data_IF_433945397565
#
_entry.id   IF_433945397565
#
_cell.length_a   1.000
_cell.length_b   1.000
_cell.length_c   1.000
_cell.angle_alpha   90.00
_cell.angle_beta   90.00
_cell.angle_gamma   90.00
#
_symmetry.space_group_name_H-M   'P 1'
#
loop_
_entity.id
_entity.type
_entity.pdbx_description
1 polymer ?
#
# COMPACT_ATOMS: atom_id res chain seq x y z
N UNK A 1 -18.09 -8.22 -11.00
CA UNK A 1 -17.29 -8.61 -11.97
C UNK A 1 -18.22 -8.66 -13.39
N UNK A 2 -19.20 -9.89 -13.05
CA UNK A 2 -19.88 -10.37 -14.53
C UNK A 2 -20.80 -9.30 -15.05
N UNK A 3 -21.28 -8.41 -14.04
CA UNK A 3 -22.45 -7.45 -14.67
C UNK A 3 -21.75 -6.32 -15.04
N UNK A 4 -20.42 -6.10 -15.46
CA UNK A 4 -19.71 -5.37 -16.47
C UNK A 4 -19.84 -4.05 -15.33
N UNK A 5 -20.03 -3.29 -14.55
CA UNK A 5 -19.42 -2.33 -13.38
C UNK A 5 -17.82 -2.60 -12.69
N UNK A 6 -17.59 -3.39 -12.65
CA UNK A 6 -16.19 -3.34 -11.96
C UNK A 6 -15.33 -2.65 -13.27
N UNK A 7 -15.60 -3.41 -14.50
CA UNK A 7 -14.86 -3.43 -15.77
C UNK A 7 -15.12 -1.68 -15.92
N UNK A 8 -16.02 -1.34 -15.97
CA UNK A 8 -16.11 0.22 -16.01
C UNK A 8 -15.15 0.91 -14.78
N UNK A 9 -15.40 0.77 -13.87
CA UNK A 9 -14.52 0.97 -12.93
C UNK A 9 -13.00 1.21 -12.97
N UNK A 10 -12.69 0.01 -13.49
CA UNK A 10 -11.27 -0.19 -14.21
C UNK A 10 -10.83 0.25 -15.40
N UNK A 11 -11.67 0.76 -16.10
CA UNK A 11 -11.14 1.87 -17.12
C UNK A 11 -11.68 3.89 -16.63
N UNK A 12 -12.02 4.03 -15.49
CA UNK A 12 -12.19 4.61 -15.39
C UNK A 12 -10.84 5.42 -14.07
N UNK A 13 -10.12 4.13 -13.93
CA UNK A 13 -8.62 4.42 -13.61
C UNK A 13 -7.74 4.13 -14.28
N UNK A 14 -8.05 2.96 -15.64
CA UNK A 14 -7.07 3.21 -17.14
C UNK A 14 -6.92 4.70 -18.23
N UNK A 15 -7.81 5.50 -17.90
CA UNK A 15 -8.51 6.36 -19.25
C UNK A 15 -7.10 7.93 -18.74
N UNK A 16 -6.88 7.67 -19.46
CA UNK A 16 -5.79 8.74 -19.73
C UNK A 16 -5.66 10.30 -19.21
N UNK A 17 -7.24 10.83 -19.48
CA UNK A 17 -7.89 12.04 -18.85
C UNK A 17 -8.40 11.83 -17.38
N UNK A 18 -8.11 10.45 -17.05
CA UNK A 18 -8.64 10.14 -15.28
C UNK A 18 -7.47 10.62 -14.75
N UNK A 19 -7.33 9.47 -14.13
CA UNK A 19 -5.70 9.04 -12.86
C UNK A 19 -4.69 9.30 -13.26
N UNK A 20 -4.35 9.22 -15.23
CA UNK A 20 -3.38 10.02 -15.48
C UNK A 20 -2.98 10.98 -15.46
N UNK A 21 -4.13 12.45 -14.83
CA UNK A 21 -4.28 13.19 -14.81
C UNK A 21 -3.46 13.77 -13.66
N UNK A 22 -3.62 13.42 -12.49
CA UNK A 22 -3.56 13.18 -10.79
C UNK A 22 -2.52 12.29 -10.52
N UNK A 23 -1.89 11.22 -11.10
CA UNK A 23 -1.51 9.97 -10.68
C UNK A 23 0.29 11.01 -10.14
N UNK A 24 0.63 11.04 -8.84
CA UNK A 24 2.22 10.90 -8.39
C UNK A 24 2.30 12.44 -7.70
N UNK A 25 0.91 13.03 -7.73
CA UNK A 25 0.46 14.88 -7.68
C UNK A 25 -0.24 14.66 -6.51
N UNK A 26 -0.17 16.27 -6.09
CA UNK A 26 -0.82 16.34 -4.72
C UNK A 26 -2.84 15.87 -4.74
N UNK A 27 -3.02 15.86 -5.87
CA UNK A 27 -4.69 15.40 -5.92
C UNK A 27 -4.76 14.13 -6.22
N UNK A 28 -3.81 13.46 -6.26
CA UNK A 28 -3.95 11.68 -6.23
C UNK A 28 -4.93 11.33 -5.04
N UNK A 29 -4.16 11.87 -3.56
CA UNK A 29 -5.89 11.14 -2.40
C UNK A 29 -6.71 11.58 -2.75
N UNK A 30 -7.17 12.32 -2.84
CA UNK A 30 -8.60 12.82 -3.36
C UNK A 30 -9.39 12.14 -4.44
N UNK A 31 -8.79 11.72 -5.80
CA UNK A 31 -8.99 10.84 -6.65
C UNK A 31 -9.39 9.84 -6.14
N UNK A 32 -8.57 8.89 -5.33
CA UNK A 32 -8.76 7.95 -4.72
C UNK A 32 -9.58 7.04 -4.17
N UNK A 33 -10.20 8.53 -3.15
CA UNK A 33 -10.60 8.41 -1.72
C UNK A 33 -12.79 8.68 -2.98
N UNK A 34 -12.89 9.65 -3.82
CA UNK A 34 -13.93 9.84 -4.49
C UNK A 34 -14.30 8.37 -5.96
N UNK A 35 -12.86 7.97 -6.22
CA UNK A 35 -13.01 6.28 -6.65
C UNK A 35 -13.70 5.46 -5.75
N UNK A 36 -13.14 5.44 -4.46
CA UNK A 36 -13.84 4.22 -3.49
C UNK A 36 -15.09 4.57 -2.98
N UNK A 37 -15.66 5.60 -2.58
CA UNK A 37 -17.09 6.34 -2.60
C UNK A 37 -17.62 5.89 -3.63
N UNK A 38 -17.58 6.04 -5.28
CA UNK A 38 -17.86 5.52 -6.40
C UNK A 38 -17.99 3.97 -6.17
N UNK A 39 -17.53 3.15 -6.14
CA UNK A 39 -17.44 2.21 -5.90
C UNK A 39 -18.18 1.22 -5.06
N UNK A 40 -18.34 1.80 -3.87
CA UNK A 40 -18.45 1.54 -2.22
C UNK A 40 -20.39 1.72 -2.83
N UNK A 41 -20.67 2.63 -2.86
CA UNK A 41 -22.00 2.91 -3.54
C UNK A 41 -22.64 2.42 -4.90
N UNK A 42 -21.40 1.64 -5.52
CA UNK A 42 -21.72 0.61 -6.76
C UNK A 42 -22.62 -0.79 -6.03
N UNK A 43 -21.35 -1.20 -5.27
CA UNK A 43 -21.90 -2.15 -4.31
C UNK A 43 -23.31 -2.28 -3.16
N UNK A 44 -23.18 -1.30 -2.60
CA UNK A 44 -24.11 -1.15 -1.54
C UNK A 44 -25.76 -0.83 -2.77
N UNK A 45 -25.63 -0.44 -4.13
CA UNK A 45 -27.11 -0.77 -5.01
C UNK A 45 -26.94 -2.21 -5.55
N UNK A 46 -26.05 -2.93 -5.86
CA UNK A 46 -26.80 -4.19 -6.50
C UNK A 46 -27.58 -5.44 -5.65
N UNK A 47 -27.84 -4.96 -3.82
CA UNK A 47 -28.88 -5.48 -3.54
C UNK A 47 -29.15 -4.62 -2.12
N UNK A 48 -30.24 -5.07 -1.95
CA UNK A 48 -30.84 -4.26 -0.59
C UNK A 48 -30.29 -4.86 0.75
N UNK A 49 -29.42 -6.04 0.60
CA UNK A 49 -29.03 -6.47 1.72
C UNK A 49 -27.44 -6.08 1.51
N UNK A 50 -26.98 -5.40 0.67
CA UNK A 50 -25.59 -4.40 0.63
C UNK A 50 -25.87 -3.44 1.03
N UNK A 51 -26.52 -2.52 1.51
CA UNK A 51 -27.07 -1.37 1.97
C UNK A 51 -26.12 -0.75 2.97
N UNK A 52 -25.51 -1.36 3.42
CA UNK A 52 -24.59 -1.16 4.86
C UNK A 52 -23.85 -1.83 4.90
N UNK A 53 -23.06 -2.09 3.65
CA UNK A 53 -21.73 -2.69 3.05
C UNK A 53 -20.72 -1.89 2.95
N UNK A 54 -19.25 -1.86 3.42
CA UNK A 54 -18.29 -0.54 3.67
C UNK A 54 -17.18 -1.48 2.78
N UNK A 55 -16.36 -1.16 2.33
CA UNK A 55 -15.14 -1.16 1.76
C UNK A 55 -14.48 -1.62 2.89
N UNK A 56 -13.52 -2.83 2.65
CA UNK A 56 -12.52 -3.39 4.22
C UNK A 56 -11.13 -2.29 3.66
N UNK A 57 -10.54 -1.83 4.70
CA UNK A 57 -9.06 -1.89 4.12
C UNK A 57 -8.31 -2.95 4.50
N UNK A 58 -7.32 -3.30 4.15
CA UNK A 58 -6.33 -4.59 3.84
C UNK A 58 -5.20 -3.66 5.45
N UNK A 59 -5.05 -4.70 6.39
CA UNK A 59 -4.11 -4.58 7.43
C UNK A 59 -2.70 -4.94 6.66
N UNK A 60 -2.44 -4.52 5.69
CA UNK A 60 -0.82 -5.11 5.46
C UNK A 60 0.15 -4.83 6.43
N UNK A 61 0.00 -3.93 7.43
CA UNK A 61 1.00 -3.88 8.63
C UNK A 61 1.06 -4.76 9.48
N UNK A 62 0.04 -5.26 9.79
CA UNK A 62 -0.45 -6.41 10.90
C UNK A 62 0.46 -7.81 10.25
N UNK A 63 -0.06 -7.83 8.75
CA UNK A 63 0.24 -8.82 7.57
C UNK A 63 1.72 -8.88 7.88
N UNK A 64 2.54 -8.03 7.73
CA UNK A 64 4.11 -7.63 7.26
C UNK A 64 4.43 -8.17 8.68
N UNK A 65 3.75 -7.92 10.19
CA UNK A 65 4.22 -8.24 11.42
C UNK A 65 4.14 -10.14 11.45
N UNK A 66 2.88 -10.81 11.29
CA UNK A 66 2.70 -11.83 11.18
C UNK A 66 3.82 -12.80 10.33
N UNK A 67 4.25 -12.13 9.40
CA UNK A 67 5.31 -12.77 8.36
C UNK A 67 7.05 -12.61 9.43
N UNK A 68 7.10 -11.57 10.34
CA UNK A 68 8.11 -11.62 11.08
C UNK A 68 8.10 -12.37 12.43
N UNK A 69 6.91 -12.70 12.98
CA UNK A 69 7.21 -13.45 14.27
C UNK A 69 6.98 -15.10 14.01
N UNK A 70 7.65 -15.53 14.87
CA UNK A 70 7.36 -16.55 15.21
C UNK A 70 6.44 -17.11 15.96
N UNK A 71 5.07 -16.31 16.66
CA UNK A 71 3.73 -16.60 17.18
C UNK A 71 2.93 -17.14 15.85
N UNK A 72 3.42 -16.55 14.74
CA UNK A 72 2.17 -17.00 13.66
C UNK A 72 2.98 -18.04 12.53
N UNK A 73 2.18 -19.25 12.46
CA UNK A 73 2.62 -19.98 11.20
C UNK A 73 1.81 -19.24 9.76
N UNK A 74 2.48 -18.87 9.28
CA UNK A 74 2.15 -18.15 7.87
C UNK A 74 3.33 -18.09 6.74
N UNK A 75 3.14 -18.70 5.56
CA UNK A 75 4.21 -18.72 4.93
C UNK A 75 3.76 -17.82 3.44
N UNK A 76 4.85 -16.93 3.15
CA UNK A 76 4.02 -15.97 1.37
C UNK A 76 3.33 -15.02 2.13
N UNK A 77 2.91 -13.86 1.01
CA UNK A 77 2.10 -12.79 1.46
C UNK A 77 0.44 -13.33 1.17
N UNK A 78 0.14 -14.39 0.65
CA UNK A 78 -0.70 -15.07 0.71
C UNK A 78 -1.40 -15.59 2.20
N UNK A 79 -0.39 -16.68 2.25
CA UNK A 79 -0.70 -17.89 4.11
C UNK A 79 -0.62 -16.40 4.97
N UNK A 80 -0.13 -15.25 5.22
CA UNK A 80 -0.36 -14.58 6.47
C UNK A 80 -1.46 -13.01 6.26
N UNK A 81 -2.12 -13.63 4.74
CA UNK A 81 -3.54 -11.96 4.40
C UNK A 81 -4.47 -13.04 4.34
N UNK A 82 -5.83 -13.05 5.24
CA UNK A 82 -6.72 -13.88 5.27
C UNK A 82 -7.50 -12.89 4.10
N UNK A 83 -7.26 -11.92 3.98
CA UNK A 83 -8.18 -11.28 2.56
C UNK A 83 -7.92 -11.45 1.24
N UNK A 84 -6.11 -11.72 1.33
CA UNK A 84 -6.15 -12.27 0.00
C UNK A 84 -6.47 -13.66 -0.43
N UNK A 85 -7.09 -14.41 0.57
CA UNK A 85 -6.97 -15.74 0.42
C UNK A 85 -8.67 -15.56 0.56
N UNK A 86 -9.54 -14.86 0.58
CA UNK A 86 -10.55 -14.00 0.58
C UNK A 86 -11.68 -13.70 -0.67
N UNK A 87 -10.28 -13.21 -1.28
CA UNK A 87 -10.34 -12.52 -2.68
C UNK A 87 -9.88 -13.65 -3.90
N UNK A 88 -9.80 -14.69 -3.58
CA UNK A 88 -9.18 -15.68 -4.67
C UNK A 88 -7.86 -16.46 -4.36
N UNK A 89 -6.74 -16.08 -3.82
CA UNK A 89 -5.79 -16.04 -4.10
C UNK A 89 -5.09 -15.69 -5.43
N UNK A 90 -3.30 -16.91 -5.31
CA UNK A 90 -2.71 -15.91 -6.17
C UNK A 90 -3.07 -17.80 -6.98
N UNK A 91 -3.79 -18.74 -6.77
CA UNK A 91 -3.46 -20.37 -7.17
C UNK A 91 -3.83 -20.52 -8.52
N UNK A 92 -3.55 -20.86 -9.68
CA UNK A 92 -4.12 -21.88 -11.07
C UNK A 92 -2.80 -22.16 -12.01
N UNK A 93 -3.78 -21.99 -13.11
CA UNK A 93 -2.87 -22.12 -14.42
C UNK A 93 -1.90 -21.03 -14.78
N UNK A 94 -0.90 -21.31 -15.44
CA UNK A 94 0.34 -20.07 -15.75
C UNK A 94 -0.18 -19.29 -17.03
N UNK A 95 -0.32 -18.29 -17.05
CA UNK A 95 -0.67 -17.41 -18.24
C UNK A 95 0.98 -17.17 -18.76
N UNK A 96 0.80 -17.37 -20.16
CA UNK A 96 1.88 -16.51 -21.13
C UNK A 96 1.79 -15.26 -21.06
N UNK A 97 3.09 -14.59 -21.42
CA UNK A 97 2.86 -13.27 -21.44
C UNK A 97 1.65 -12.81 -22.94
N UNK A 98 0.93 -11.31 -23.16
CA UNK A 98 0.23 -11.12 -23.94
C UNK A 98 -1.29 -11.85 -23.75
N UNK A 99 -1.27 -13.50 -23.16
CA UNK A 99 -2.57 -14.00 -23.69
C UNK A 99 -3.58 -13.85 -22.67
N UNK A 100 -3.77 -12.79 -22.08
CA UNK A 100 -4.58 -12.11 -20.98
C UNK A 100 -4.68 -10.52 -21.51
N UNK A 101 -5.89 -9.89 -21.74
CA UNK A 101 -6.12 -8.37 -22.14
C UNK A 101 -6.87 -7.67 -21.48
N UNK A 102 -6.78 -6.73 -20.05
CA UNK A 102 -7.49 -6.15 -19.76
C UNK A 102 -7.81 -4.71 -20.64
N UNK A 103 -9.31 -4.68 -20.63
CA UNK A 103 -9.04 -3.06 -21.83
C UNK A 103 -8.15 -2.78 -22.90
N UNK A 104 -7.64 -3.65 -23.55
CA UNK A 104 -6.32 -3.18 -24.50
C UNK A 104 -4.91 -3.40 -23.81
N UNK A 105 -4.69 -3.66 -22.48
CA UNK A 105 -3.83 -3.54 -22.03
C UNK A 105 -3.77 -5.23 -21.71
N UNK A 106 -2.22 -5.40 -22.15
CA UNK A 106 -1.47 -6.94 -22.17
C UNK A 106 -1.05 -6.98 -20.80
N UNK A 107 -1.46 -8.49 -20.40
CA UNK A 107 -0.95 -9.11 -19.48
C UNK A 107 0.64 -9.44 -19.48
N UNK A 108 1.66 -9.24 -18.12
CA UNK A 108 3.25 -9.72 -18.42
C UNK A 108 3.08 -11.31 -18.58
N UNK A 109 2.85 -11.67 -17.54
CA UNK A 109 2.58 -12.71 -17.05
C UNK A 109 2.02 -13.39 -15.32
N UNK A 110 1.62 -14.38 -15.29
CA UNK A 110 0.69 -14.91 -13.83
C UNK A 110 0.25 -15.59 -13.88
N UNK A 111 -0.23 -16.38 -12.87
CA UNK A 111 -0.94 -17.68 -12.29
C UNK A 111 -2.86 -17.22 -12.32
N UNK A 112 -3.18 -17.54 -13.10
CA UNK A 112 -4.60 -17.46 -13.18
C UNK A 112 -5.63 -17.85 -12.12
N UNK A 113 -5.74 -17.37 -11.19
CA UNK A 113 -6.45 -17.44 -9.85
C UNK A 113 -8.21 -17.33 -10.40
N UNK A 114 -8.42 -18.26 -10.23
CA UNK A 114 -9.39 -18.64 -10.31
C UNK A 114 -10.99 -19.43 -9.43
N UNK A 115 -10.43 -18.97 -7.81
CA UNK A 115 -11.36 -19.42 -7.02
C UNK A 115 -11.90 -18.03 -6.37
N UNK A 116 -13.43 -17.86 -5.40
CA UNK A 116 -14.09 -16.84 -4.96
C UNK A 116 -13.86 -16.26 -6.11
N UNK A 117 -14.12 -14.36 -5.81
CA UNK A 117 -14.55 -13.40 -6.65
C UNK A 117 -13.28 -14.00 -7.93
N UNK A 118 -12.47 -13.98 -7.85
CA UNK A 118 -11.68 -14.63 -9.16
C UNK A 118 -11.98 -15.28 -10.15
N UNK A 119 -12.32 -16.07 -10.01
CA UNK A 119 -13.40 -17.34 -10.36
C UNK A 119 -14.77 -16.47 -11.30
N UNK A 120 -14.59 -14.82 -10.92
CA UNK A 120 -16.04 -14.31 -11.71
C UNK A 120 -15.91 -13.17 -12.88
N UNK A 121 -14.15 -13.23 -12.81
CA UNK A 121 -13.29 -12.29 -13.66
C UNK A 121 -13.81 -12.16 -15.16
N UNK A 122 -14.11 -11.02 -15.52
CA UNK A 122 -14.70 -11.17 -16.80
C UNK A 122 -14.55 -9.34 -17.75
N UNK A 123 -13.66 -9.51 -18.65
CA UNK A 123 -12.90 -8.63 -19.32
C UNK A 123 -14.09 -8.10 -20.45
N UNK A 124 -14.97 -8.80 -20.56
CA UNK A 124 -16.26 -8.54 -21.42
C UNK A 124 -17.16 -9.59 -21.12
N UNK A 125 -18.64 -8.94 -21.33
CA UNK A 125 -19.54 -9.46 -20.66
C UNK A 125 -20.31 -10.58 -21.47
N UNK A 126 -19.70 -10.75 -22.69
CA UNK A 126 -20.23 -12.25 -23.72
C UNK A 126 -19.50 -13.62 -23.30
N UNK A 127 -18.01 -13.19 -23.11
CA UNK A 127 -17.15 -14.09 -22.75
C UNK A 127 -16.10 -13.14 -21.48
N UNK A 128 -16.75 -14.45 -20.04
CA UNK A 128 -15.85 -14.06 -19.23
C UNK A 128 -14.51 -15.21 -18.73
N UNK A 129 -13.28 -14.66 -18.83
CA UNK A 129 -11.66 -15.18 -18.51
C UNK A 129 -12.08 -16.25 -17.21
N UNK A 130 -12.96 -15.87 -16.06
CA UNK A 130 -12.53 -16.44 -14.87
C UNK A 130 -11.59 -17.24 -14.11
N UNK A 131 -11.01 -16.32 -14.42
CA UNK A 131 -9.63 -15.85 -13.24
C UNK A 131 -9.02 -14.70 -13.53
N UNK A 132 -7.99 -14.20 -12.99
CA UNK A 132 -7.50 -13.25 -12.97
C UNK A 132 -6.01 -13.25 -12.75
N UNK A 133 -4.85 -12.79 -13.44
CA UNK A 133 -3.56 -13.27 -13.57
C UNK A 133 -2.82 -12.47 -11.94
N UNK A 134 -2.29 -13.46 -11.42
CA UNK A 134 -1.74 -13.19 -10.24
C UNK A 134 -0.28 -13.22 -10.26
N UNK A 135 0.59 -12.48 -9.27
CA UNK A 135 2.25 -13.29 -9.17
C UNK A 135 1.64 -14.37 -8.07
N UNK A 136 2.74 -14.70 -8.34
CA UNK A 136 3.29 -16.13 -7.41
C UNK A 136 3.03 -15.66 -6.16
N UNK A 137 2.28 -15.27 -4.84
CA UNK A 137 1.93 -14.71 -3.33
C UNK A 137 3.03 -15.89 -2.50
N UNK A 138 3.01 -16.96 -2.92
CA UNK A 138 3.02 -18.39 -1.82
C UNK A 138 4.30 -18.74 -2.11
N UNK A 139 4.97 -18.22 -3.20
CA UNK A 139 6.71 -18.93 -3.40
C UNK A 139 7.46 -18.43 -2.18
N UNK A 140 8.43 -18.94 -1.98
CA UNK A 140 9.28 -19.59 -1.24
C UNK A 140 10.03 -18.27 0.04
N UNK A 141 9.39 -18.07 0.89
CA UNK A 141 9.48 -16.89 2.22
C UNK A 141 9.31 -15.86 1.57
N UNK A 142 8.43 -14.68 0.31
CA UNK A 142 8.11 -14.23 0.10
C UNK A 142 7.32 -13.57 1.56
N UNK A 143 7.43 -12.45 1.27
CA UNK A 143 6.90 -11.34 2.26
C UNK A 143 6.34 -9.73 1.12
N UNK A 144 5.34 -9.07 2.39
CA UNK A 144 5.20 -7.89 2.03
C UNK A 144 6.87 -7.03 2.19
N UNK A 145 7.46 -6.34 1.69
CA UNK A 145 8.73 -6.05 1.55
C UNK A 145 9.00 -4.88 2.20
N UNK A 146 8.27 -4.35 3.37
CA UNK A 146 8.15 -3.24 3.87
C UNK A 146 7.72 -3.73 5.71
N UNK A 147 8.46 -3.06 6.16
CA UNK A 147 8.25 -3.83 7.85
C UNK A 147 7.02 -3.10 8.80
N UNK A 148 6.42 -4.03 9.74
CA UNK A 148 5.65 -3.73 10.11
C UNK A 148 5.39 -1.82 10.69
N UNK A 149 6.43 -1.87 10.82
CA UNK A 149 6.44 0.11 11.65
C UNK A 149 6.18 0.90 10.96
N UNK A 150 6.18 0.56 9.16
CA UNK A 150 5.71 1.32 8.09
C UNK A 150 4.71 2.45 8.29
N UNK A 151 3.66 1.85 8.91
CA UNK A 151 2.30 3.14 9.04
C UNK A 151 3.07 3.73 10.23
N UNK A 152 3.63 3.93 11.09
CA UNK A 152 4.20 4.84 12.11
C UNK A 152 5.39 6.04 11.47
N UNK A 153 6.01 5.05 10.91
CA UNK A 153 7.64 5.90 9.87
C UNK A 153 6.26 7.10 9.00
N UNK A 154 5.10 6.67 8.33
CA UNK A 154 4.56 7.11 7.62
C UNK A 154 4.60 8.79 8.20
N UNK A 155 3.57 8.32 9.69
CA UNK A 155 2.94 9.14 10.00
C UNK A 155 4.01 10.37 10.97
N UNK A 156 5.09 9.80 11.36
CA UNK A 156 6.26 10.49 12.27
C UNK A 156 6.80 11.37 10.67
N UNK A 157 7.27 10.85 9.81
CA UNK A 157 7.75 11.59 8.35
C UNK A 157 6.73 12.78 8.13
N UNK A 158 5.52 12.45 7.96
CA UNK A 158 4.62 13.80 7.29
C UNK A 158 4.62 14.94 8.95
N UNK A 159 4.68 14.04 9.95
CA UNK A 159 4.54 15.38 11.14
C UNK A 159 5.52 16.47 11.43
N UNK A 160 6.98 15.44 11.07
CA UNK A 160 8.09 16.36 10.74
C UNK A 160 8.35 16.65 9.88
N UNK A 161 7.95 16.97 8.77
CA UNK A 161 7.72 18.05 7.54
C UNK A 161 7.02 19.42 7.96
N UNK A 162 6.27 19.40 9.18
CA UNK A 162 5.64 20.20 9.60
C UNK A 162 6.47 21.89 9.80
N UNK A 163 7.95 21.49 9.73
CA UNK A 163 8.73 22.14 9.86
C UNK A 163 9.55 22.73 8.82
N UNK A 164 9.88 23.86 8.46
CA UNK A 164 10.36 24.65 7.29
C UNK A 164 11.53 24.00 6.55
N UNK A 165 10.88 22.88 5.38
CA UNK A 165 11.89 22.40 4.48
C UNK A 165 11.83 23.58 3.09
N UNK A 166 13.53 23.94 2.93
CA UNK A 166 13.88 24.25 1.97
C UNK A 166 13.51 23.81 0.47
N UNK A 167 12.50 22.99 0.25
CA UNK A 167 11.96 22.39 -1.17
C UNK A 167 10.79 22.79 -1.33
N UNK A 168 9.95 23.47 -0.25
CA UNK A 168 8.35 23.72 -0.50
C UNK A 168 7.25 22.73 -0.51
N UNK A 169 7.87 21.50 -0.06
CA UNK A 169 6.62 20.15 -0.32
C UNK A 169 5.80 20.82 0.99
N UNK A 170 4.51 20.96 1.27
CA UNK A 170 3.64 20.53 2.26
C UNK A 170 3.37 19.01 3.00
N UNK A 171 3.26 19.44 4.41
CA UNK A 171 3.01 18.22 5.48
C UNK A 171 2.25 16.83 4.31
N UNK A 172 1.27 17.18 3.78
CA UNK A 172 0.40 16.54 3.33
C UNK A 172 0.85 15.61 1.42
N UNK A 173 1.91 16.69 1.02
CA UNK A 173 2.76 15.83 -0.26
C UNK A 173 4.15 14.90 0.57
N UNK A 174 4.07 15.17 1.64
CA UNK A 174 5.04 14.57 2.16
C UNK A 174 4.69 13.54 2.59
N UNK A 175 3.61 13.23 3.29
CA UNK A 175 2.54 11.79 3.17
C UNK A 175 2.35 11.10 2.32
N UNK A 176 1.93 11.88 1.46
CA UNK A 176 1.51 10.98 -0.16
C UNK A 176 2.75 10.65 -0.59
N UNK A 177 3.47 11.13 -0.78
CA UNK A 177 5.57 10.87 -1.79
C UNK A 177 5.47 9.09 -0.51
N UNK A 178 5.78 9.47 0.63
CA UNK A 178 6.06 8.33 1.59
C UNK A 178 4.55 7.13 1.41
N UNK A 179 3.90 7.28 1.30
CA UNK A 179 2.68 6.44 1.25
C UNK A 179 2.88 5.81 -0.46
N UNK A 180 2.83 6.95 -1.14
CA UNK A 180 3.90 6.51 -2.85
C UNK A 180 4.52 5.03 -2.92
N UNK A 181 5.83 5.78 -2.41
CA UNK A 181 7.00 5.13 -2.32
C UNK A 181 7.28 4.27 -1.38
N UNK A 182 6.52 3.69 -0.10
CA UNK A 182 6.29 3.04 0.58
C UNK A 182 5.71 1.75 0.41
N UNK A 183 4.53 1.87 0.31
CA UNK A 183 3.60 0.82 0.12
C UNK A 183 3.22 0.62 -1.12
N UNK A 184 2.56 2.03 -1.79
CA UNK A 184 1.83 1.82 -3.40
C UNK A 184 2.71 1.06 -4.79
N UNK A 185 3.63 1.64 -4.54
CA UNK A 185 4.24 0.99 -5.91
C UNK A 185 4.79 0.05 -5.64
N UNK A 186 5.37 -0.46 -4.57
CA UNK A 186 5.84 -1.92 -3.63
C UNK A 186 4.79 -2.77 -3.83
N UNK A 187 3.21 -2.67 -3.50
CA UNK A 187 1.96 -3.68 -3.80
C UNK A 187 2.05 -3.57 -5.03
N UNK A 188 2.36 -2.78 -5.92
CA UNK A 188 1.96 -2.92 -7.45
C UNK A 188 2.91 -3.72 -8.22
N UNK A 189 4.33 -4.09 -7.59
CA UNK A 189 5.54 -4.47 -7.87
C UNK A 189 5.18 -6.16 -7.16
N UNK A 190 5.06 -6.26 -6.47
CA UNK A 190 5.16 -7.35 -5.76
C UNK A 190 3.92 -8.31 -6.38
N UNK A 191 3.00 -8.05 -6.19
CA UNK A 191 1.41 -8.09 -6.37
C UNK A 191 1.49 -9.24 -7.94
N UNK A 192 1.61 -8.24 -9.19
CA UNK A 192 2.40 -8.75 -10.02
C UNK A 192 1.12 -9.39 -11.02
N UNK A 193 1.30 -9.86 -12.07
CA UNK A 193 0.10 -10.00 -13.33
C UNK A 193 -0.86 -9.13 -13.49
N UNK A 194 -1.85 -8.90 -13.41
CA UNK A 194 -2.53 -7.66 -13.79
C UNK A 194 -2.54 -6.36 -12.80
N UNK A 195 -1.93 -6.79 -11.48
CA UNK A 195 -1.78 -5.63 -10.45
C UNK A 195 -0.50 -4.63 -10.91
N UNK A 196 0.33 -5.40 -11.64
CA UNK A 196 1.67 -4.35 -11.72
C UNK A 196 1.58 -3.71 -13.21
N UNK A 197 0.42 -3.60 -13.61
CA UNK A 197 0.22 -3.01 -14.89
C UNK A 197 -1.28 -1.84 -14.75
N UNK A 198 -1.13 -1.18 -15.93
CA UNK A 198 -2.38 0.21 -15.79
C UNK A 198 -3.83 -0.20 -15.21
N UNK A 199 -4.16 -1.64 -15.24
CA UNK A 199 -5.47 -2.52 -15.44
C UNK A 199 -5.11 -3.06 -13.97
N UNK A 200 -4.37 -2.36 -12.67
CA UNK A 200 -4.70 -3.01 -11.54
C UNK A 200 -6.11 -2.58 -10.77
N UNK A 201 -6.71 -1.97 -11.35
CA UNK A 201 -7.98 -1.98 -10.79
C UNK A 201 -8.77 -2.92 -10.79
N UNK A 202 -8.60 -3.97 -12.12
CA UNK A 202 -8.97 -5.36 -12.23
C UNK A 202 -9.05 -6.37 -11.32
N UNK A 203 -8.04 -6.15 -10.54
CA UNK A 203 -7.93 -6.89 -9.37
C UNK A 203 -8.98 -6.48 -8.19
N UNK A 204 -9.77 -6.96 -7.65
CA UNK A 204 -10.60 -6.66 -6.51
C UNK A 204 -9.72 -6.01 -5.15
N UNK A 205 -8.51 -6.96 -4.89
CA UNK A 205 -8.08 -6.48 -4.24
C UNK A 205 -7.11 -5.06 -3.97
N UNK A 206 -6.98 -4.45 -5.35
CA UNK A 206 -7.07 -2.83 -5.21
C UNK A 206 -7.83 -1.97 -4.43
N UNK A 207 -9.34 -2.58 -4.02
CA UNK A 207 -10.23 -1.55 -3.45
C UNK A 207 -9.98 -1.70 -1.84
N UNK A 208 -9.19 -2.98 -1.23
CA UNK A 208 -8.66 -2.77 -0.05
C UNK A 208 -7.19 -2.52 0.51
N UNK A 209 -6.26 -2.66 -0.66
CA UNK A 209 -5.18 -1.60 -0.66
C UNK A 209 -5.29 -0.08 -0.81
N UNK A 210 -6.03 0.24 -2.15
CA UNK A 210 -6.15 1.63 -1.68
C UNK A 210 -7.43 2.47 -0.89
N UNK A 211 -7.90 1.61 -0.17
CA UNK A 211 -8.75 1.78 1.23
C UNK A 211 -7.66 2.25 2.35
N UNK A 212 -6.60 1.24 2.39
CA UNK A 212 -5.98 1.22 3.18
C UNK A 212 -4.80 2.45 3.12
N UNK A 213 -4.33 2.84 1.88
CA UNK A 213 -3.82 4.33 1.54
C UNK A 213 -4.63 5.56 2.21
N UNK A 214 -6.32 5.17 2.20
CA UNK A 214 -6.85 6.44 2.19
C UNK A 214 -7.35 6.70 3.63
N UNK A 215 -7.31 5.28 4.59
CA UNK A 215 -7.50 5.00 6.18
C UNK A 215 -5.88 5.66 6.58
N UNK A 216 -5.00 5.76 5.48
CA UNK A 216 -3.63 6.55 6.48
C UNK A 216 -3.77 8.19 6.47
N UNK A 217 -4.47 8.47 5.51
CA UNK A 217 -4.34 9.91 5.07
C UNK A 217 -5.74 10.18 6.15
N UNK A 218 -6.94 9.66 6.20
CA UNK A 218 -8.00 9.85 6.76
C UNK A 218 -6.95 10.20 8.27
N UNK A 219 -6.31 9.19 8.73
CA UNK A 219 -6.08 9.00 10.28
C UNK A 219 -5.04 10.59 10.23
N UNK A 220 -4.53 10.65 9.60
CA UNK A 220 -3.35 11.90 9.54
C UNK A 220 -3.65 13.70 9.52
N UNK A 221 -5.03 13.58 8.40
CA UNK A 221 -6.44 14.75 8.99
C UNK A 221 -6.77 15.01 10.31
N UNK A 222 -7.61 13.49 10.28
CA UNK A 222 -7.88 13.72 11.75
C UNK A 222 -7.27 14.19 12.73
N UNK A 223 -6.02 13.64 13.11
CA UNK A 223 -4.64 14.47 13.80
C UNK A 223 -4.83 15.30 13.92
N UNK A 224 -5.04 15.99 12.52
CA UNK A 224 -4.46 17.62 12.18
C UNK A 224 -5.62 18.22 11.27
N UNK A 225 -6.94 18.78 11.85
CA UNK A 225 -7.75 18.97 10.62
C UNK A 225 -7.69 20.49 10.10
N UNK A 226 -6.90 21.28 10.03
CA UNK A 226 -6.38 21.79 9.25
C UNK A 226 -5.63 21.79 8.32
N UNK A 227 -5.41 20.54 8.12
CA UNK A 227 -4.65 20.18 7.04
C UNK A 227 -5.49 19.62 6.01
N UNK A 228 -5.79 19.91 4.42
CA UNK A 228 -6.17 19.74 3.58
C UNK A 228 -5.97 18.17 3.09
N UNK A 229 -6.84 17.34 2.18
CA UNK A 229 -6.44 16.01 1.53
C UNK A 229 -5.41 17.25 0.31
N UNK A 230 -6.10 17.95 -0.37
CA UNK A 230 -5.24 18.08 -1.95
C UNK A 230 -5.40 19.62 -1.77
N UNK A 231 -3.62 19.95 -1.93
CA UNK A 231 -3.86 21.73 -1.92
C UNK A 231 -3.31 22.09 -3.54
N UNK A 232 -3.33 23.29 -3.65
CA UNK A 232 -2.71 23.40 -5.02
C UNK A 232 -1.57 23.06 -5.35
N UNK A 233 -1.70 22.22 -6.79
CA UNK A 233 -0.17 21.93 -7.24
C UNK A 233 -0.53 22.01 -9.17
N UNK A 234 0.77 21.42 -9.25
CA UNK A 234 0.22 21.04 -11.20
C UNK A 234 0.03 19.83 -10.72
N UNK A 235 -0.38 19.30 -12.18
CA UNK A 235 -1.20 18.20 -12.17
C UNK A 235 -0.50 17.49 -13.62
N UNK A 236 -0.90 16.56 -14.22
CA UNK A 236 -0.11 15.53 -15.11
C UNK A 236 -0.76 16.62 -16.46
N UNK A 237 0.51 16.87 -17.15
CA UNK A 237 0.36 17.67 -18.34
C UNK A 237 0.00 19.26 -18.34
N UNK A 238 -1.54 19.41 -18.61
CA UNK A 238 -2.06 20.76 -18.97
C UNK A 238 -3.04 20.98 -17.31
N UNK A 239 -3.55 19.93 -16.57
CA UNK A 239 -4.07 19.97 -15.78
C UNK A 239 -3.89 20.75 -14.44
N UNK A 240 -4.58 22.02 -13.83
CA UNK A 240 -4.33 22.69 -12.67
C UNK A 240 -5.16 22.06 -11.29
N UNK A 241 -4.71 21.35 -10.16
CA UNK A 241 -4.84 20.90 -9.24
C UNK A 241 -5.46 22.30 -8.22
N UNK A 242 -6.53 22.43 -8.14
CA UNK A 242 -6.80 23.17 -6.92
C UNK A 242 -7.96 22.65 -5.92
N UNK A 243 -8.69 23.68 -4.55
CA UNK A 243 -9.53 22.91 -3.95
C UNK A 243 -10.78 23.20 -4.83
N UNK A 244 -10.71 23.98 -5.83
CA UNK A 244 -12.13 24.29 -6.37
C UNK A 244 -11.86 23.62 -7.72
N UNK A 245 -11.36 22.69 -8.08
CA UNK A 245 -11.10 22.24 -9.70
C UNK A 245 -12.14 21.05 -9.18
N UNK A 246 -12.41 20.34 -10.29
CA UNK A 246 -13.40 19.45 -10.34
C UNK A 246 -12.26 18.28 -10.28
N UNK A 247 -12.39 17.02 -9.98
CA UNK A 247 -11.49 15.94 -9.94
C UNK A 247 -11.73 15.41 -11.21
N UNK A 248 -10.23 14.94 -11.93
CA UNK A 248 -10.73 14.46 -13.35
C UNK A 248 -10.94 13.19 -13.55
N UNK A 249 -11.96 12.14 -13.45
CA UNK A 249 -12.66 11.36 -13.02
C UNK A 249 -13.59 11.05 -14.19
N UNK A 250 -13.28 10.53 -15.17
CA UNK A 250 -14.35 9.86 -16.48
C UNK A 250 -13.49 8.65 -17.11
N UNK A 251 -14.21 8.54 -18.03
CA UNK A 251 -14.30 7.67 -19.29
C UNK A 251 -14.05 8.42 -20.38
N UNK A 252 -12.87 8.68 -21.30
CA UNK A 252 -12.75 9.07 -22.88
C UNK A 252 -13.33 10.92 -22.30
N UNK A 253 -14.46 11.12 -22.61
CA UNK A 253 -14.82 12.72 -22.85
C UNK A 253 -16.15 12.63 -21.59
N UNK A 254 -16.93 11.26 -21.25
CA UNK A 254 -17.35 11.68 -20.25
C UNK A 254 -17.11 11.15 -18.84
N UNK A 255 -17.74 12.56 -18.00
CA UNK A 255 -17.53 12.73 -16.58
C UNK A 255 -18.68 11.66 -15.99
N UNK A 256 -17.93 10.73 -14.67
CA UNK A 256 -18.49 10.10 -14.19
C UNK A 256 -19.98 10.32 -13.76
N UNK A 257 -20.32 11.37 -13.20
CA UNK A 257 -21.37 12.00 -13.11
C UNK A 257 -22.73 11.62 -14.33
N UNK A 258 -21.93 12.07 -15.02
CA UNK A 258 -23.42 12.05 -16.65
C UNK A 258 -22.85 10.89 -17.45
N UNK A 259 -22.21 10.20 -16.70
CA UNK A 259 -22.03 8.43 -17.94
C UNK A 259 -22.86 7.99 -17.48
N UNK A 260 -23.95 7.33 -18.39
CA UNK A 260 -25.18 6.26 -18.13
C UNK A 260 -25.19 5.53 -16.97
N UNK A 261 -24.13 4.60 -17.15
CA UNK A 261 -24.00 3.23 -16.48
C UNK A 261 -22.83 3.95 -15.16
N UNK A 262 -22.42 4.97 -14.72
CA UNK A 262 -21.91 5.24 -13.63
C UNK A 262 -22.55 6.50 -12.89
N UNK A 263 -23.28 7.07 -13.41
CA UNK A 263 -24.02 8.49 -12.98
C UNK A 263 -24.35 8.32 -11.36
N UNK A 264 -25.14 7.48 -11.20
CA UNK A 264 -25.79 6.83 -10.06
C UNK A 264 -25.17 6.55 -8.69
N UNK A 265 -23.81 6.23 -9.10
CA UNK A 265 -22.85 5.86 -8.34
C UNK A 265 -22.33 6.84 -7.36
N UNK A 266 -22.06 8.31 -8.00
CA UNK A 266 -21.62 9.73 -8.20
C UNK A 266 -22.11 10.53 -7.75
N UNK A 267 -23.69 10.51 -7.63
CA UNK A 267 -24.46 11.36 -7.48
C UNK A 267 -24.29 12.11 -6.21
N UNK A 268 -24.06 11.82 -5.35
CA UNK A 268 -23.97 12.78 -4.06
C UNK A 268 -22.04 12.27 -3.28
N UNK A 269 -21.11 11.89 -4.14
CA UNK A 269 -20.01 11.71 -3.99
C UNK A 269 -19.34 13.19 -3.52
N UNK A 270 -19.58 14.12 -4.36
CA UNK A 270 -19.08 15.35 -4.62
C UNK A 270 -18.06 15.71 -5.79
N UNK A 271 -17.45 16.73 -6.50
CA UNK A 271 -16.91 16.91 -7.89
C UNK A 271 -15.63 17.47 -7.72
N UNK A 272 -15.27 17.99 -6.43
CA UNK A 272 -14.46 18.93 -6.51
C UNK A 272 -12.62 18.27 -5.56
N UNK A 273 -11.85 19.02 -5.45
CA UNK A 273 -11.03 18.15 -4.63
C UNK A 273 -11.08 18.62 -3.17
N UNK A 274 -11.90 19.98 -2.90
CA UNK A 274 -12.39 20.50 -1.92
C UNK A 274 -13.16 19.28 -1.03
N UNK A 275 -14.37 18.62 -2.09
CA UNK A 275 -15.40 18.00 -1.34
C UNK A 275 -14.81 16.94 -0.75
N UNK A 276 -13.43 16.57 -1.05
CA UNK A 276 -12.94 15.47 -0.59
C UNK A 276 -12.68 16.03 0.66
N UNK A 277 -11.88 16.62 0.78
CA UNK A 277 -11.97 17.10 2.48
C UNK A 277 -12.88 17.12 3.75
N UNK A 278 -14.03 16.78 3.11
CA UNK A 278 -15.06 16.81 3.83
C UNK A 278 -15.23 15.27 4.24
N UNK A 279 -15.23 15.02 5.93
CA UNK A 279 -15.09 13.93 6.94
C UNK A 279 -16.44 13.06 6.59
N UNK A 280 -16.78 12.76 5.01
CA UNK A 280 -17.95 11.76 4.74
C UNK A 280 -17.16 10.05 4.95
N UNK A 281 -15.87 9.87 5.23
CA UNK A 281 -15.44 8.83 5.42
C UNK A 281 -14.84 8.68 6.47
N UNK A 282 -15.40 7.08 7.36
CA UNK A 282 -15.13 6.71 8.74
C UNK A 282 -14.20 5.88 8.51
N UNK A 283 -13.03 5.57 9.76
CA UNK A 283 -12.15 3.74 9.56
C UNK A 283 -12.55 3.64 10.88
N UNK A 284 -12.42 2.25 11.11
CA UNK A 284 -12.46 1.70 12.80
C UNK A 284 -11.34 1.27 12.52
N UNK A 285 -9.84 1.60 13.49
CA UNK A 285 -8.55 1.37 13.41
C UNK A 285 -9.03 0.58 14.26
N UNK A 286 -8.38 -0.86 13.88
CA UNK A 286 -7.48 -2.19 14.47
C UNK A 286 -6.60 -2.09 15.65
N UNK A 287 -6.65 -3.02 16.42
CA UNK A 287 -5.96 -3.31 17.91
C UNK A 287 -4.89 -3.30 17.93
N UNK A 288 -4.36 -3.40 16.52
CA UNK A 288 -2.82 -3.73 15.71
C UNK A 288 -2.15 -2.18 16.01
N UNK A 289 -2.78 -1.93 14.72
CA UNK A 289 -2.43 -0.59 14.78
C UNK A 289 -2.53 0.69 15.79
N UNK A 290 -3.51 0.66 16.60
CA UNK A 290 -3.62 1.38 17.98
C UNK A 290 -2.40 1.05 19.14
N UNK A 291 -2.10 -0.21 19.07
CA UNK A 291 -1.12 -0.67 19.58
C UNK A 291 -0.21 -0.02 19.13
N UNK A 292 0.51 0.10 18.00
CA UNK A 292 1.68 0.95 17.06
C UNK A 292 1.64 2.27 17.53
N UNK A 293 0.27 2.60 17.33
CA UNK A 293 0.19 4.47 17.36
C UNK A 293 0.64 4.55 18.61
N UNK A 294 -0.21 4.13 19.97
CA UNK A 294 0.35 3.91 21.23
C UNK A 294 2.03 3.74 21.70
N UNK A 295 2.45 3.50 21.06
CA UNK A 295 3.71 3.04 21.69
C UNK A 295 4.75 3.79 20.70
N UNK A 296 4.14 4.08 19.92
CA UNK A 296 5.05 4.89 18.96
C UNK A 296 4.75 6.78 19.48
N UNK A 297 3.82 6.82 20.49
CA UNK A 297 3.32 8.43 21.01
C UNK A 297 2.55 9.15 19.87
N UNK A 298 2.38 8.38 18.86
CA UNK A 298 2.14 8.93 17.87
C UNK A 298 0.06 8.79 17.72
N UNK A 299 -0.32 8.26 18.14
CA UNK A 299 -2.30 8.78 18.66
C UNK A 299 -2.52 10.17 18.60
N UNK A 300 -3.55 10.60 17.78
CA UNK A 300 -4.12 11.72 17.92
C UNK A 300 -4.92 12.26 19.23
N UNK A 301 -4.35 13.19 19.69
CA UNK A 301 -4.73 14.15 20.90
C UNK A 301 -6.30 13.94 20.52
N UNK A 302 -6.87 13.36 21.29
CA UNK A 302 -8.87 13.60 21.96
C UNK A 302 -9.15 14.93 21.71
N UNK A 303 -8.36 15.64 22.41
CA UNK A 303 -8.64 17.26 22.33
C UNK A 303 -8.68 18.54 21.30
N UNK A 304 -7.82 17.73 19.99
CA UNK A 304 -7.82 18.53 19.00
C UNK A 304 -8.39 17.58 17.87
N UNK A 305 -8.50 15.87 17.82
CA UNK A 305 -8.81 15.48 16.83
C UNK A 305 -10.74 15.72 16.32
N UNK A 306 -10.93 15.29 15.38
CA UNK A 306 -12.11 15.30 14.67
C UNK A 306 -12.89 14.50 15.39
N UNK A 307 -13.86 14.86 15.62
CA UNK A 307 -15.01 13.78 16.20
C UNK A 307 -15.74 13.27 15.64
N UNK A 308 -15.56 11.59 15.69
CA UNK A 308 -16.53 10.37 14.79
C UNK A 308 -15.44 10.53 13.15
N UNK A 309 -14.32 11.06 12.92
CA UNK A 309 -13.78 10.74 11.67
C UNK A 309 -13.04 9.80 12.00
N UNK A 310 -12.58 8.91 13.47
CA UNK A 310 -11.87 7.80 13.44
C UNK A 310 -12.95 6.97 14.64
N UNK A 311 -12.62 6.22 14.42
CA UNK A 311 -13.12 5.36 15.60
C UNK A 311 -12.09 4.24 15.72
N UNK A 312 -11.99 3.83 16.84
CA UNK A 312 -10.86 2.80 17.66
C UNK A 312 -11.76 1.87 18.12
N UNK A 313 -11.36 -0.10 17.23
CA UNK A 313 -12.04 -1.03 17.39
C UNK A 313 -12.28 -1.38 19.08
N UNK A 314 -12.74 -1.53 19.63
CA UNK A 314 -13.15 -1.61 21.26
C UNK A 314 -13.34 -3.43 21.23
N UNK A 315 -13.93 -4.28 20.04
CA UNK A 315 -13.62 -5.54 19.91
C UNK A 315 -12.19 -5.58 20.51
N UNK A 316 -11.67 -7.37 21.12
CA UNK A 316 -10.52 -7.51 20.76
C UNK A 316 -10.12 -7.95 19.75
N UNK A 317 -8.66 -8.17 19.04
CA UNK A 317 -8.44 -8.90 17.57
C UNK A 317 -8.85 -10.44 17.96
N UNK A 318 -9.41 -10.75 16.47
CA UNK A 318 -10.07 -12.11 16.78
C UNK A 318 -9.32 -13.09 16.40
N UNK A 319 -8.23 -12.29 15.95
CA UNK A 319 -6.65 -13.50 15.49
C UNK A 319 -6.18 -14.04 16.88
N UNK A 320 -6.05 -15.39 16.65
CA UNK A 320 -5.23 -16.39 17.81
C UNK A 320 -3.80 -15.90 18.11
N UNK A 321 -3.28 -15.24 17.29
CA UNK A 321 -1.74 -14.68 17.90
C UNK A 321 -1.86 -13.00 18.27
N UNK A 322 -2.85 -12.72 17.93
CA UNK A 322 -2.72 -11.17 18.49
C UNK A 322 -1.88 -10.26 19.72
N UNK A 323 -1.47 -11.77 20.90
CA UNK A 323 -0.90 -11.19 21.82
C UNK A 323 0.81 -11.21 21.23
N UNK A 324 1.21 -12.05 20.46
CA UNK A 324 2.25 -11.99 20.10
C UNK A 324 3.00 -10.90 19.07
N UNK A 325 2.04 -10.84 18.16
CA UNK A 325 2.32 -9.75 17.56
C UNK A 325 2.24 -8.15 18.00
N UNK A 326 1.41 -8.32 18.90
CA UNK A 326 1.45 -7.02 19.37
C UNK A 326 3.02 -6.59 20.45
N UNK A 327 3.30 -7.96 20.91
CA UNK A 327 4.71 -7.76 21.70
C UNK A 327 5.92 -7.72 21.03
N UNK A 328 6.02 -8.32 19.38
CA UNK A 328 6.88 -7.51 18.78
C UNK A 328 6.48 -5.94 18.27
N UNK A 329 5.80 -5.68 17.95
CA UNK A 329 5.81 -4.26 18.24
C UNK A 329 6.38 -3.21 19.23
N UNK A 330 5.99 -4.06 20.42
CA UNK A 330 6.32 -3.46 21.39
C UNK A 330 8.29 -3.34 21.53
N UNK A 331 8.37 -4.70 21.41
CA UNK A 331 9.93 -4.66 21.39
C UNK A 331 10.56 -3.93 20.22
N UNK A 332 10.47 -3.60 19.05
CA UNK A 332 10.30 -2.70 17.86
C UNK A 332 10.40 -1.53 18.41
N UNK A 333 9.65 -0.89 19.42
CA UNK A 333 9.75 0.15 19.79
C UNK A 333 10.48 0.79 20.38
N UNK A 334 10.75 -0.62 21.77
CA UNK A 334 11.89 -0.45 22.52
C UNK A 334 13.13 -0.27 22.11
N UNK A 335 13.49 -1.43 20.77
CA UNK A 335 14.55 -1.02 19.92
C UNK A 335 15.20 0.55 19.80
N UNK A 336 13.95 0.98 19.24
CA UNK A 336 13.93 2.80 19.06
C UNK A 336 14.69 3.32 20.06
N UNK A 337 14.77 3.28 21.41
CA UNK A 337 14.76 3.84 22.75
C UNK A 337 16.07 3.78 22.98
N UNK A 338 16.69 2.23 22.47
CA UNK A 338 17.63 1.46 23.50
C UNK A 338 18.75 1.25 22.77
N UNK A 339 18.47 1.41 20.95
CA UNK A 339 19.49 0.80 20.31
C UNK A 339 20.40 2.29 19.68
N UNK A 340 21.56 2.13 19.31
CA UNK A 340 22.60 3.33 19.24
C UNK A 340 22.17 3.61 17.28
N UNK A 341 21.80 4.64 16.69
CA UNK A 341 21.78 4.98 15.32
C UNK A 341 23.12 5.83 15.26
N UNK A 342 23.79 5.85 14.13
CA UNK A 342 24.77 6.73 13.46
C UNK A 342 24.58 6.90 12.21
N UNK A 343 24.95 8.19 11.70
CA UNK A 343 24.65 8.26 10.21
C UNK A 343 23.59 9.74 9.87
N UNK A 344 23.33 10.38 8.82
CA UNK A 344 22.20 10.81 8.21
C UNK A 344 20.90 10.43 8.00
N UNK A 345 20.06 9.88 8.87
CA UNK A 345 18.81 9.22 8.33
C UNK A 345 17.56 10.09 9.46
N UNK A 346 16.59 10.02 8.98
CA UNK A 346 15.32 10.32 9.75
C UNK A 346 14.39 9.00 9.95
N UNK A 347 15.32 7.88 9.81
CA UNK A 347 14.50 6.98 9.95
C UNK A 347 15.00 6.63 11.58
N UNK A 348 14.03 5.61 12.57
CA UNK A 348 14.21 4.88 13.82
C UNK A 348 14.77 3.64 13.46
N UNK A 349 15.22 3.38 14.79
CA UNK A 349 16.36 1.79 14.92
C UNK A 349 15.74 0.63 14.43
N UNK A 350 13.87 1.00 14.82
CA UNK A 350 12.65 -0.27 14.54
C UNK A 350 12.62 -0.56 13.19
N UNK A 351 12.79 0.73 11.74
CA UNK A 351 12.29 0.39 10.62
C UNK A 351 13.84 0.16 10.40
N UNK A 352 15.01 -0.22 10.58
CA UNK A 352 16.23 -0.69 9.64
C UNK A 352 16.41 -2.38 10.39
N UNK A 353 16.16 -2.72 11.20
CA UNK A 353 16.05 -3.42 12.04
C UNK A 353 14.44 -4.50 11.55
N UNK A 354 13.73 -3.85 10.84
CA UNK A 354 12.70 -4.62 10.38
C UNK A 354 13.38 -5.03 8.84
N UNK A 355 13.34 -4.16 8.50
CA UNK A 355 14.20 -4.43 6.90
C UNK A 355 15.07 -5.47 6.90
N UNK A 356 16.01 -5.91 8.13
CA UNK A 356 17.05 -6.93 8.02
C UNK A 356 16.38 -7.87 8.53
N UNK A 357 15.34 -8.11 9.33
CA UNK A 357 14.53 -9.22 9.56
C UNK A 357 13.82 -10.06 8.26
N UNK A 358 13.42 -8.81 7.66
CA UNK A 358 12.57 -9.36 6.24
C UNK A 358 14.18 -9.74 5.48
N UNK A 359 15.10 -9.13 5.47
CA UNK A 359 16.42 -9.48 4.56
C UNK A 359 16.95 -11.20 4.81
N UNK A 360 16.66 -11.46 6.40
CA UNK A 360 17.30 -12.26 6.60
C UNK A 360 15.92 -13.57 6.42
N UNK A 361 14.89 -13.33 6.38
CA UNK A 361 13.81 -14.18 6.12
C UNK A 361 13.81 -14.41 4.44
N UNK A 362 14.16 -13.62 3.42
CA UNK A 362 14.08 -14.08 2.26
C UNK A 362 15.54 -14.27 1.59
N UNK A 363 16.38 -14.33 2.45
CA UNK A 363 18.22 -14.84 1.72
C UNK A 363 18.41 -13.51 1.32
N UNK A 364 17.82 -12.33 1.56
CA UNK A 364 18.28 -10.78 0.61
C UNK A 364 18.00 -10.44 -0.24
N UNK A 365 16.84 -10.93 -0.88
CA UNK A 365 16.09 -10.78 -2.51
C UNK A 365 14.74 -10.41 -2.16
N UNK A 366 15.19 -8.89 -2.39
CA UNK A 366 13.78 -7.80 -2.67
C UNK A 366 13.23 -7.82 -4.43
N UNK A 367 11.91 -7.33 -3.81
CA UNK A 367 11.59 -6.44 -5.06
C UNK A 367 11.68 -5.15 -5.53
N UNK A 368 12.44 -4.90 -6.87
CA UNK A 368 12.36 -3.38 -6.99
C UNK A 368 11.17 -2.82 -7.97
N UNK A 369 10.57 -1.37 -7.96
CA UNK A 369 9.62 -1.20 -8.34
C UNK A 369 9.96 -1.21 -10.34
N UNK A 370 9.27 -2.43 -10.54
CA UNK A 370 8.84 -2.82 -12.20
C UNK A 370 8.64 -1.68 -12.76
N UNK A 371 9.18 -1.17 -14.62
CA UNK A 371 9.08 -0.77 -15.33
C UNK A 371 7.61 0.12 -15.23
N UNK A 372 6.78 -0.85 -16.02
CA UNK A 372 5.20 -0.16 -15.94
C UNK A 372 4.97 0.60 -14.54
N UNK A 373 5.34 0.28 -12.94
CA UNK A 373 5.09 0.89 -11.80
C UNK A 373 5.73 2.39 -11.84
N UNK A 374 6.94 2.46 -12.46
CA UNK A 374 7.94 3.46 -12.53
C UNK A 374 7.42 4.55 -13.31
N UNK A 375 7.04 3.93 -14.80
CA UNK A 375 6.41 4.78 -15.54
C UNK A 375 5.13 5.40 -15.68
N UNK A 376 4.50 4.67 -14.97
CA UNK A 376 2.99 4.98 -14.46
C UNK A 376 3.19 5.84 -13.55
N UNK A 377 3.70 6.06 -12.09
CA UNK A 377 3.70 7.00 -11.27
C UNK A 377 4.45 7.64 -11.39
N UNK A 378 5.35 8.26 -11.80
CA UNK A 378 6.47 8.88 -12.30
C UNK A 378 8.05 8.84 -11.28
N UNK A 379 7.83 7.65 -11.54
CA UNK A 379 9.34 7.17 -10.15
C UNK A 379 10.26 6.88 -11.06
N UNK A 380 11.64 7.85 -10.79
CA UNK A 380 12.62 7.93 -10.67
C UNK A 380 13.71 6.86 -10.47
N UNK A 381 14.75 6.54 -11.16
CA UNK A 381 15.56 5.36 -11.11
C UNK A 381 16.43 5.75 -9.62
N UNK A 382 16.46 6.72 -9.03
CA UNK A 382 16.48 7.15 -7.55
C UNK A 382 15.58 6.63 -6.49
N UNK A 383 14.33 6.61 -7.10
CA UNK A 383 13.03 6.07 -6.16
C UNK A 383 13.60 4.12 -5.90
N UNK A 384 13.44 3.93 -4.33
CA UNK A 384 13.98 2.32 -4.10
C UNK A 384 12.37 2.31 -3.27
N UNK A 385 12.66 1.03 -3.41
CA UNK A 385 11.37 0.26 -2.28
C UNK A 385 11.68 1.03 -0.42
N UNK A 386 10.75 0.78 0.30
CA UNK A 386 11.73 1.08 1.39
C UNK A 386 12.77 0.42 2.53
N UNK A 387 12.42 -0.98 2.24
CA UNK A 387 13.02 -1.38 2.61
C UNK A 387 14.60 -1.90 1.54
N UNK A 388 14.73 -1.58 0.69
CA UNK A 388 15.92 -1.79 -0.38
C UNK A 388 16.50 0.12 0.09
N UNK A 389 16.33 0.55 -0.04
CA UNK A 389 16.29 1.95 0.63
C UNK A 389 17.62 1.85 1.80
N UNK A 390 16.40 1.38 2.72
CA UNK A 390 17.13 1.31 4.23
C UNK A 390 18.47 0.26 4.02
N UNK A 391 18.24 -0.81 3.72
CA UNK A 391 19.37 -1.94 3.74
C UNK A 391 20.38 -1.46 3.02
N UNK A 392 20.51 -0.57 1.78
CA UNK A 392 21.32 0.14 1.15
C UNK A 392 22.18 1.10 1.89
N UNK A 393 21.23 1.74 2.37
CA UNK A 393 22.37 2.76 3.60
C UNK A 393 22.97 2.27 4.69
N UNK A 394 22.67 1.11 5.17
CA UNK A 394 23.22 0.14 5.77
C UNK A 394 24.34 -0.26 5.48
N UNK A 395 24.61 -1.07 3.45
CA UNK A 395 25.69 -1.43 3.01
C UNK A 395 26.61 -0.76 3.18
N UNK A 396 26.24 0.46 2.40
CA UNK A 396 27.13 1.66 2.55
C UNK A 396 27.94 2.25 3.18
N UNK A 397 27.49 2.12 4.69
CA UNK A 397 27.73 2.29 5.60
C UNK A 397 27.28 4.26 5.96
N UNK A 398 26.37 4.66 5.27
CA UNK A 398 25.95 5.81 5.20
C UNK A 398 25.08 5.56 6.75
N UNK A 399 24.34 4.64 7.34
CA UNK A 399 23.65 4.39 8.23
C UNK A 399 24.50 3.10 9.35
N UNK A 400 24.84 3.23 10.82
CA UNK A 400 25.28 2.31 11.22
C UNK A 400 23.75 1.87 12.61
N UNK A 401 23.52 0.88 12.63
CA UNK A 401 22.32 0.42 13.59
C UNK A 401 22.97 -0.54 14.71
N UNK A 402 23.17 0.08 15.47
CA UNK A 402 23.67 -1.12 17.06
C UNK A 402 22.24 -1.86 17.80
N UNK A 403 21.87 -2.64 17.59
CA UNK A 403 20.69 -2.93 18.36
C UNK A 403 21.57 -3.48 19.98
N UNK A 404 20.68 -2.65 20.43
CA UNK A 404 21.46 -3.02 22.11
C UNK A 404 20.90 -4.72 22.58
N UNK A 405 21.59 -4.75 23.88
CA UNK A 405 21.56 -5.58 24.51
C UNK A 405 20.21 -6.52 24.27
N UNK A 406 19.46 -5.65 25.49
CA UNK A 406 17.90 -5.77 25.31
C UNK A 406 17.22 -5.76 24.32
N UNK A 407 17.47 -5.19 23.54
CA UNK A 407 16.81 -4.86 21.90
C UNK A 407 16.94 -6.45 21.04
N UNK A 408 18.40 -6.83 21.15
CA UNK A 408 19.01 -8.40 20.57
C UNK A 408 18.06 -9.95 21.18
N UNK A 409 17.89 -9.46 22.49
CA UNK A 409 17.10 -10.61 23.26
C UNK A 409 15.87 -10.36 23.46
N UNK A 410 15.00 -9.12 22.88
CA UNK A 410 13.59 -9.08 22.39
C UNK A 410 13.34 -9.56 21.21
N UNK A 411 13.92 -9.02 20.20
CA UNK A 411 13.92 -8.98 18.91
C UNK A 411 14.12 -11.25 18.96
N UNK A 412 15.25 -11.28 19.18
CA UNK A 412 15.76 -13.13 19.40
C UNK A 412 14.33 -13.80 19.67
N UNK A 413 13.72 -13.04 20.70
CA UNK A 413 12.96 -14.10 21.50
C UNK A 413 11.20 -13.74 20.48
N UNK A 414 10.83 -13.49 19.56
CA UNK A 414 10.09 -12.89 19.56
C UNK A 414 9.83 -13.32 17.23
N UNK A 415 10.97 -13.16 16.70
CA UNK A 415 11.40 -13.68 15.48
C UNK A 415 12.13 -15.22 15.80
N UNK A 416 12.82 -15.04 16.30
CA UNK A 416 14.00 -16.77 16.42
C UNK A 416 15.58 -15.66 15.14
N UNK A 417 15.55 -14.77 15.06
CA UNK A 417 16.53 -14.46 13.95
C UNK A 417 17.54 -13.50 15.29
N UNK A 418 18.89 -13.96 15.46
CA UNK A 418 19.63 -12.88 15.83
C UNK A 418 20.20 -11.66 15.07
N UNK A 419 19.91 -10.87 15.56
CA UNK A 419 20.22 -9.25 15.44
C UNK A 419 22.09 -9.58 15.15
N UNK A 420 22.40 -10.16 16.34
CA UNK A 420 23.91 -10.17 16.04
C UNK A 420 24.66 -11.05 14.66
N UNK A 421 23.90 -12.33 14.83
CA UNK A 421 24.33 -13.43 13.79
C UNK A 421 24.11 -13.06 12.75
N UNK A 422 22.15 -13.01 12.36
CA UNK A 422 22.13 -13.43 10.99
C UNK A 422 22.03 -12.08 10.24
N UNK A 423 22.19 -11.07 10.76
CA UNK A 423 22.08 -9.71 10.08
C UNK A 423 23.31 -9.32 9.23
N UNK A 424 24.36 -10.83 8.99
CA UNK A 424 25.53 -10.78 8.15
C UNK A 424 25.16 -10.64 6.43
N UNK A 425 23.88 -10.97 6.45
CA UNK A 425 23.08 -11.46 5.28
C UNK A 425 23.56 -9.68 4.54
N UNK A 426 23.16 -8.54 5.32
CA UNK A 426 23.84 -7.08 4.78
C UNK A 426 25.38 -7.10 4.49
N UNK A 427 26.25 -7.34 5.19
CA UNK A 427 27.88 -7.17 5.04
C UNK A 427 27.88 -8.35 3.80
N UNK A 428 27.32 -9.49 3.38
CA UNK A 428 27.82 -10.13 2.18
C UNK A 428 26.50 -9.39 0.73
N UNK A 429 26.29 -8.35 0.84
CA UNK A 429 25.19 -7.95 0.00
C UNK A 429 23.72 -8.32 0.02
N UNK A 430 22.69 -7.46 -0.73
CA UNK A 430 21.30 -8.26 -1.23
C UNK A 430 21.43 -7.78 -2.28
N UNK A 431 20.40 -8.91 -3.17
CA UNK A 431 20.10 -8.62 -4.12
C UNK A 431 18.67 -8.60 -4.37
N UNK A 432 18.92 -7.07 -5.66
CA UNK A 432 16.76 -6.64 -6.02
C UNK A 432 16.85 -7.26 -7.43
N UNK A 433 15.58 -7.98 -7.11
CA UNK A 433 14.69 -8.40 -8.30
C UNK A 433 14.05 -7.29 -9.04
N UNK A 434 14.02 -7.30 -10.59
CA UNK A 434 13.22 -5.72 -10.78
C UNK A 434 12.49 -7.12 -12.04
N UNK A 435 11.47 -7.38 -12.47
CA UNK A 435 10.91 -7.48 -13.60
C UNK A 435 10.54 -6.98 -14.67
N UNK A 436 10.95 -7.48 -16.17
CA UNK A 436 10.91 -7.09 -17.12
C UNK A 436 9.22 -6.60 -17.89
N UNK A 437 9.40 -5.09 -18.10
CA UNK A 437 8.43 -4.48 -19.02
C UNK A 437 8.05 -5.42 -20.17
N UNK A 438 8.19 -6.22 -20.81
CA UNK A 438 8.23 -7.18 -22.29
C UNK A 438 7.53 -8.09 -22.12
N UNK A 439 8.50 -9.05 -21.04
CA UNK A 439 8.73 -10.46 -20.95
C UNK A 439 8.41 -10.66 -19.70
N UNK A 440 7.48 -10.17 -18.56
CA UNK A 440 7.37 -10.39 -17.19
C UNK A 440 8.84 -10.63 -16.90
N UNK A 441 10.19 -11.19 -17.28
CA UNK A 441 11.29 -11.89 -16.67
C UNK A 441 11.52 -10.74 -15.34
N UNK A 442 11.96 -12.24 -14.60
CA UNK A 442 12.88 -11.65 -13.59
C UNK A 442 14.37 -11.53 -13.50
N UNK A 443 14.85 -10.39 -13.29
CA UNK A 443 16.61 -9.80 -13.05
C UNK A 443 17.12 -9.68 -11.68
N UNK A 444 17.75 -9.83 -11.72
CA UNK A 444 18.37 -9.57 -10.58
C UNK A 444 19.62 -8.85 -10.59
N UNK A 445 19.97 -7.71 -9.74
CA UNK A 445 20.70 -6.65 -9.24
C UNK A 445 21.31 -6.67 -8.64
N UNK A 446 22.70 -5.83 -7.80
CA UNK A 446 22.92 -5.87 -6.52
C UNK A 446 22.49 -4.48 -6.67
N UNK A 447 22.80 -3.49 -5.42
CA UNK A 447 22.36 -1.94 -4.96
C UNK A 447 23.69 -1.32 -5.93
N UNK A 448 23.53 -0.17 -6.30
CA UNK A 448 24.39 0.44 -6.90
C UNK A 448 25.62 0.71 -6.19
N UNK A 449 26.77 -0.06 -6.32
CA UNK A 449 28.15 0.91 -5.44
C UNK A 449 28.18 2.12 -5.71
N UNK A 450 27.45 3.21 -4.85
CA UNK A 450 28.34 4.23 -4.75
C UNK A 450 29.71 4.51 -4.85
#
# INVERSE_FOLDING_TARGET
MTSGNHMLFTQVYMDSGSLDQVVGTCGAPAWYRKYLLGYENMLRSLDTSFSDLTLPYWDIFEDSAKRITTTTECNGIVGCSPILEDLGGCKGPKIMAGAYVVNGEAIPSGNCANSSVAAHACTNSKKCEKCIPRGDWDIGDSSLEFGPTTFTDLIRHASEANGTTSSGASTMDTLRKEVQNSIQMTLHSILGGVYETRAAAFDPIFLSHYATIDMVYQFFQSCNQSIPLTESCKGNGNVKISPTATIPMKIKSTTVEKHADLGAFFKNVGTSFKSMNSFAVQYEIGPFLQNMLKKSSLQCSTKTSATGAISYATAKSTFEDAAGINTLVNDLVACDQTSEMKGKTTEVASAFISCQLLSSLQNGVFTNFSTPVREFFGATQDDLPKCVGDLAAITTVEVTVTPSSTCQKAIYKDTSISTKNDFNTVKDGFAIVTRGAEDGNVRYMNPPAR
#
